data_IF_740899640501
#
_entry.id   IF_740899640501
#
_cell.length_a   1.000
_cell.length_b   1.000
_cell.length_c   1.000
_cell.angle_alpha   90.00
_cell.angle_beta   90.00
_cell.angle_gamma   90.00
#
_symmetry.space_group_name_H-M   'P 1'
#
loop_
_entity.id
_entity.type
_entity.pdbx_description
1 polymer ?
#
# COMPACT_ATOMS: atom_id res chain seq x y z
N UNK A 1 -5.69 -4.53 -5.44
CA UNK A 1 -5.01 -5.21 -4.58
C UNK A 1 -4.69 -6.78 -5.00
N UNK A 2 -5.26 -7.39 -5.47
CA UNK A 2 -5.28 -8.42 -6.06
C UNK A 2 -3.47 -8.66 -7.16
N UNK A 3 -3.27 -7.72 -7.81
CA UNK A 3 -2.21 -7.75 -9.03
C UNK A 3 -0.86 -7.81 -7.94
N UNK A 4 -1.22 -6.81 -6.30
CA UNK A 4 -0.18 -6.73 -5.61
C UNK A 4 -0.19 -8.01 -4.58
N UNK A 5 -0.69 -8.97 -4.79
CA UNK A 5 -0.20 -10.46 -3.62
C UNK A 5 0.80 -11.05 -4.35
N UNK A 6 0.60 -11.22 -5.82
CA UNK A 6 1.91 -12.43 -5.70
C UNK A 6 3.00 -11.49 -6.31
N UNK A 7 3.03 -10.82 -6.43
CA UNK A 7 4.49 -9.46 -6.23
C UNK A 7 5.44 -9.25 -4.85
N UNK A 8 3.54 -9.04 -3.98
CA UNK A 8 4.19 -9.62 -2.20
C UNK A 8 4.93 -11.21 -2.27
N UNK A 9 4.20 -11.77 -2.52
CA UNK A 9 4.84 -13.29 -1.92
C UNK A 9 6.38 -13.76 -2.99
N UNK A 10 6.34 -12.96 -3.83
CA UNK A 10 7.68 -13.21 -4.55
C UNK A 10 8.62 -12.43 -3.77
N UNK A 11 8.47 -11.03 -3.46
CA UNK A 11 8.91 -10.21 -2.57
C UNK A 11 9.53 -11.22 -1.26
N UNK A 12 9.06 -11.66 -0.53
CA UNK A 12 8.82 -12.63 0.66
C UNK A 12 9.71 -13.83 0.27
N UNK A 13 9.89 -14.40 -0.72
CA UNK A 13 10.54 -16.08 -0.88
C UNK A 13 11.96 -14.83 -1.44
N UNK A 14 11.95 -14.20 -2.42
CA UNK A 14 13.07 -13.36 -2.64
C UNK A 14 13.69 -12.71 -1.72
N UNK A 15 13.95 -12.07 -0.68
CA UNK A 15 14.64 -11.34 -0.15
C UNK A 15 15.64 -11.90 1.05
N UNK A 16 15.09 -13.10 1.73
CA UNK A 16 15.79 -14.06 2.71
C UNK A 16 16.35 -15.13 2.01
N UNK A 17 15.87 -15.15 0.59
CA UNK A 17 16.81 -16.20 -0.15
C UNK A 17 17.59 -15.90 -1.17
N UNK A 18 18.11 -14.52 -1.37
CA UNK A 18 18.90 -13.72 -1.99
C UNK A 18 20.33 -13.87 -1.86
N UNK A 19 21.44 -14.66 -2.23
CA UNK A 19 22.50 -15.06 -1.83
C UNK A 19 23.25 -13.55 -1.86
N UNK A 20 23.05 -13.09 -3.02
CA UNK A 20 23.95 -11.77 -3.65
C UNK A 20 23.89 -10.61 -2.50
N UNK A 21 21.94 -10.91 -1.29
CA UNK A 21 22.20 -9.79 -0.62
C UNK A 21 22.85 -9.61 1.17
N UNK A 22 23.03 -11.06 0.76
CA UNK A 22 23.52 -11.87 2.25
C UNK A 22 24.78 -10.79 2.63
N UNK A 23 25.04 -10.67 3.73
CA UNK A 23 26.41 -10.15 4.10
C UNK A 23 26.50 -8.73 3.75
N UNK A 24 25.77 -7.85 2.43
CA UNK A 24 25.51 -6.94 2.05
C UNK A 24 25.10 -6.07 3.13
N UNK A 25 26.05 -5.07 3.38
CA UNK A 25 25.63 -3.94 4.52
C UNK A 25 24.95 -2.44 3.92
N UNK A 26 23.86 -1.93 3.60
CA UNK A 26 23.36 -0.80 3.83
C UNK A 26 22.95 0.63 5.03
N UNK A 27 23.12 1.40 4.66
CA UNK A 27 22.89 2.10 6.40
C UNK A 27 23.69 1.43 7.87
N UNK A 28 22.60 1.89 8.16
CA UNK A 28 22.91 0.73 9.33
C UNK A 28 22.61 -0.62 9.59
N UNK A 29 22.14 -1.31 8.19
CA UNK A 29 21.69 -2.80 8.69
C UNK A 29 23.03 -3.69 7.75
N UNK A 30 23.85 -4.09 8.51
CA UNK A 30 24.74 -5.00 8.37
C UNK A 30 24.76 -6.26 7.26
N UNK A 31 23.31 -6.53 7.36
CA UNK A 31 22.98 -7.72 6.04
C UNK A 31 21.66 -7.76 6.07
N UNK A 32 21.20 -7.33 4.45
CA UNK A 32 19.84 -7.12 4.17
C UNK A 32 18.91 -8.66 3.60
N UNK A 33 19.36 -9.70 4.06
CA UNK A 33 18.85 -11.31 4.14
C UNK A 33 18.29 -10.61 5.47
N UNK A 34 18.47 -10.28 6.33
CA UNK A 34 17.96 -10.53 7.66
C UNK A 34 17.81 -9.17 8.27
N UNK A 35 17.20 -9.22 9.34
CA UNK A 35 16.53 -8.50 10.22
C UNK A 35 17.82 -7.34 10.62
N UNK A 36 17.27 -6.04 10.50
CA UNK A 36 18.03 -5.12 11.04
C UNK A 36 17.55 -4.60 12.97
N UNK A 37 18.78 -4.44 13.53
CA UNK A 37 18.50 -4.22 15.41
C UNK A 37 19.30 -3.07 15.25
N UNK A 38 18.38 -1.89 15.55
CA UNK A 38 18.71 -0.98 16.01
C UNK A 38 19.21 -1.15 18.10
N UNK A 39 18.06 -1.70 18.54
CA UNK A 39 18.17 -1.94 19.78
C UNK A 39 17.62 -3.18 20.25
N UNK A 40 18.22 -4.10 20.68
CA UNK A 40 18.19 -5.62 21.22
C UNK A 40 18.61 -5.71 22.77
N UNK A 41 17.41 -7.01 23.12
CA UNK A 41 17.34 -6.95 24.75
C UNK A 41 17.67 -8.55 25.04
N UNK A 42 18.57 -8.71 25.87
CA UNK A 42 18.52 -10.50 26.13
C UNK A 42 17.82 -10.64 27.28
N UNK A 43 16.43 -9.85 27.75
CA UNK A 43 15.20 -10.97 28.62
C UNK A 43 14.20 -11.26 28.03
N UNK A 44 14.22 -12.47 28.12
CA UNK A 44 12.77 -13.10 27.19
C UNK A 44 11.16 -12.98 28.06
N UNK A 45 10.50 -12.07 27.29
CA UNK A 45 9.18 -12.01 27.77
C UNK A 45 8.50 -12.44 26.78
N UNK A 46 7.54 -13.23 27.74
CA UNK A 46 7.05 -14.19 27.61
C UNK A 46 5.56 -13.98 26.36
N UNK A 47 4.91 -12.91 26.37
CA UNK A 47 4.08 -12.71 25.46
C UNK A 47 5.35 -11.65 24.28
N UNK A 48 5.61 -11.01 24.25
CA UNK A 48 6.72 -10.24 23.30
C UNK A 48 7.87 -10.86 22.32
N UNK A 49 8.66 -11.64 22.71
CA UNK A 49 9.59 -12.01 22.67
C UNK A 49 9.30 -13.59 21.01
N UNK A 50 8.00 -14.01 21.37
CA UNK A 50 7.47 -15.54 20.43
C UNK A 50 7.66 -14.39 19.11
N UNK A 51 6.29 -13.32 19.43
CA UNK A 51 6.00 -12.87 18.14
C UNK A 51 6.31 -11.72 17.39
N UNK A 52 7.28 -10.71 18.18
CA UNK A 52 8.11 -9.53 17.88
C UNK A 52 9.39 -9.64 17.99
N UNK A 53 9.80 -10.69 18.25
CA UNK A 53 11.29 -10.89 18.68
C UNK A 53 11.94 -10.41 20.05
N UNK A 54 13.57 -10.49 19.92
CA UNK A 54 14.43 -9.43 21.01
C UNK A 54 15.19 -8.10 20.81
N UNK A 55 13.95 -7.54 19.65
CA UNK A 55 15.03 -6.36 18.86
C UNK A 55 14.10 -6.30 18.33
N UNK A 56 14.37 -4.21 18.20
CA UNK A 56 13.65 -3.33 17.30
C UNK A 56 14.29 -3.08 16.06
N UNK A 57 13.72 -3.70 14.82
CA UNK A 57 14.00 -2.89 13.28
C UNK A 57 13.83 -1.36 13.44
N UNK A 58 14.81 -1.00 12.63
CA UNK A 58 15.01 0.84 12.38
C UNK A 58 14.02 0.55 11.05
N UNK A 59 13.80 0.04 9.54
CA UNK A 59 13.15 -0.21 8.83
C UNK A 59 11.93 -0.41 8.87
N UNK A 60 11.93 -1.55 9.90
CA UNK A 60 10.56 -1.51 10.10
C UNK A 60 9.85 -0.55 10.81
N UNK A 61 10.42 -0.08 11.71
CA UNK A 61 9.85 1.32 12.01
C UNK A 61 9.48 2.45 11.55
N UNK A 62 10.26 2.81 10.65
CA UNK A 62 9.93 3.58 9.58
C UNK A 62 8.74 2.95 8.66
N UNK A 63 8.52 1.76 8.34
CA UNK A 63 8.01 1.43 7.16
C UNK A 63 6.38 1.73 8.10
N UNK A 64 6.58 1.61 9.07
CA UNK A 64 5.18 1.78 9.81
C UNK A 64 4.65 3.00 10.45
N UNK A 65 5.82 3.35 10.43
CA UNK A 65 5.48 4.93 10.52
C UNK A 65 4.90 5.91 9.39
N UNK A 66 5.66 5.31 8.18
CA UNK A 66 5.15 5.98 6.91
C UNK A 66 3.71 5.41 6.35
N UNK A 67 3.57 4.39 7.02
CA UNK A 67 2.17 3.41 6.54
C UNK A 67 0.57 4.76 7.21
N UNK A 68 1.25 4.97 8.87
CA UNK A 68 0.53 5.59 9.36
C UNK A 68 -0.20 7.07 8.78
N UNK A 69 1.24 7.83 8.41
CA UNK A 69 0.85 9.03 7.93
C UNK A 69 0.13 8.53 6.26
N UNK A 70 0.40 7.39 5.25
CA UNK A 70 -0.46 7.09 4.61
C UNK A 70 -1.61 7.09 4.68
N UNK A 71 -2.30 6.59 5.76
CA UNK A 71 -3.14 6.03 6.02
C UNK A 71 -4.34 6.78 6.32
N UNK A 72 -3.65 7.93 7.65
CA UNK A 72 -4.18 9.09 7.82
C UNK A 72 -4.50 9.80 6.96
N UNK A 73 -3.42 10.11 5.93
CA UNK A 73 -3.55 11.34 4.49
C UNK A 73 -5.23 10.26 3.41
N UNK A 74 -5.06 8.97 3.55
CA UNK A 74 -5.88 8.61 2.24
C UNK A 74 -7.15 8.51 3.40
N UNK A 75 -7.35 8.85 4.35
CA UNK A 75 -8.59 8.79 5.37
C UNK A 75 -9.02 9.69 5.27
N UNK A 76 -8.52 11.24 5.41
CA UNK A 76 -8.77 12.21 5.16
C UNK A 76 -9.34 12.70 3.47
N UNK A 77 -8.95 12.19 2.89
CA UNK A 77 -9.14 11.98 0.92
C UNK A 77 -10.76 11.45 0.64
N UNK A 78 -10.60 10.31 1.82
CA UNK A 78 -12.03 9.54 1.48
C UNK A 78 -13.54 9.68 2.32
N UNK A 79 -12.99 10.78 3.08
CA UNK A 79 -14.58 11.04 3.98
C UNK A 79 -14.98 11.77 3.46
N UNK A 80 -15.16 12.50 1.68
CA UNK A 80 -15.70 13.74 1.67
C UNK A 80 -17.10 12.77 1.16
N UNK A 81 -18.41 12.05 2.24
CA UNK A 81 -19.46 12.23 2.32
C UNK A 81 -19.86 10.35 2.28
N UNK A 82 -18.97 9.75 2.81
CA UNK A 82 -19.57 8.65 3.89
C UNK A 82 -19.68 8.00 5.23
N UNK A 83 -20.48 8.63 6.09
CA UNK A 83 -20.56 7.98 6.88
C UNK A 83 -19.86 7.19 7.58
N UNK A 84 -18.34 6.61 7.72
CA UNK A 84 -17.57 5.63 8.61
C UNK A 84 -17.81 5.04 9.51
N UNK A 85 -18.36 3.84 9.54
CA UNK A 85 -18.89 2.60 10.43
C UNK A 85 -17.81 3.14 11.93
N UNK A 86 -18.65 3.19 13.04
CA UNK A 86 -17.98 3.46 14.20
C UNK A 86 -16.60 1.67 14.29
N UNK A 87 -15.19 2.38 14.49
CA UNK A 87 -14.55 1.53 14.67
C UNK A 87 -13.47 1.19 13.70
N UNK A 88 -14.21 1.46 12.42
CA UNK A 88 -13.50 1.24 10.66
C UNK A 88 -12.57 2.63 11.12
N UNK A 89 -11.83 3.28 11.58
CA UNK A 89 -10.89 3.82 12.08
C UNK A 89 -9.88 3.22 12.73
N UNK A 90 -10.01 2.77 13.76
CA UNK A 90 -9.71 1.85 14.71
C UNK A 90 -8.59 1.18 14.02
N UNK A 91 -9.66 0.38 13.13
CA UNK A 91 -9.12 -1.27 12.29
C UNK A 91 -8.14 -0.61 11.61
N UNK A 92 -8.36 0.30 10.56
CA UNK A 92 -7.11 0.89 9.54
C UNK A 92 -5.23 1.50 10.38
N UNK A 93 -5.86 1.81 11.59
CA UNK A 93 -5.05 2.19 12.21
C UNK A 93 -4.10 1.09 12.96
N UNK A 94 -4.81 -0.02 13.60
CA UNK A 94 -4.84 -1.12 14.13
C UNK A 94 -3.57 -1.98 13.35
N UNK A 95 -3.77 -2.01 11.76
CA UNK A 95 -3.39 -2.88 10.52
C UNK A 95 -1.98 -2.61 10.18
N UNK A 96 -1.27 -1.08 10.47
CA UNK A 96 0.06 -0.91 10.61
C UNK A 96 0.71 -0.94 11.79
N UNK A 97 0.05 -0.63 12.64
CA UNK A 97 0.92 -1.65 14.34
C UNK A 97 1.19 -3.56 13.59
N UNK A 98 0.28 -3.72 13.68
CA UNK A 98 0.37 -5.21 13.28
C UNK A 98 1.27 -6.07 12.66
N UNK A 99 1.39 -4.74 11.43
CA UNK A 99 2.56 -5.26 10.13
C UNK A 99 4.06 -4.83 11.42
N UNK A 100 3.92 -3.87 12.13
CA UNK A 100 5.51 -3.75 13.09
C UNK A 100 5.92 -5.24 13.63
N UNK A 101 5.01 -5.43 13.53
CA UNK A 101 4.68 -6.92 14.81
C UNK A 101 5.25 -8.41 14.00
N UNK A 102 4.46 -7.78 12.81
CA UNK A 102 4.84 -9.04 11.73
C UNK A 102 6.24 -9.18 11.27
N UNK A 103 6.62 -7.95 10.67
CA UNK A 103 7.28 -7.69 9.95
C UNK A 103 8.91 -7.55 10.41
N UNK A 104 8.87 -7.24 11.89
CA UNK A 104 10.13 -6.89 12.87
C UNK A 104 11.06 -7.73 12.76
N UNK A 105 10.85 -9.19 12.43
CA UNK A 105 11.64 -10.44 12.14
C UNK A 105 12.22 -10.70 10.68
N UNK A 106 11.33 -9.59 9.82
CA UNK A 106 11.81 -10.49 8.46
C UNK A 106 13.15 -9.56 8.19
N UNK A 107 13.28 -10.18 6.59
CA UNK A 107 14.59 -9.71 6.08
C UNK A 107 14.66 -7.27 5.85
N UNK A 108 15.39 -7.23 6.21
CA UNK A 108 16.11 -5.32 6.25
C UNK A 108 15.50 -5.00 4.97
N UNK A 109 16.21 -5.82 3.83
CA UNK A 109 15.78 -5.53 2.42
C UNK A 109 14.33 -5.45 2.23
N UNK A 110 13.23 -6.05 2.27
CA UNK A 110 11.98 -6.45 2.53
C UNK A 110 11.20 -5.21 3.22
N UNK A 111 11.49 -4.90 3.99
CA UNK A 111 11.19 -3.41 4.95
C UNK A 111 11.71 -2.36 4.43
N UNK A 112 12.58 -2.17 4.36
CA UNK A 112 13.40 -0.83 3.21
C UNK A 112 12.52 -0.87 2.12
N UNK A 113 12.66 -2.02 1.38
CA UNK A 113 11.26 -1.79 0.19
C UNK A 113 10.30 -1.59 0.16
N UNK A 114 9.46 -1.92 1.34
CA UNK A 114 8.18 -1.17 1.79
C UNK A 114 7.77 0.11 1.98
N UNK A 115 9.48 0.45 2.79
CA UNK A 115 9.00 1.85 3.24
C UNK A 115 9.11 2.64 2.35
N UNK A 116 10.18 2.65 1.28
CA UNK A 116 10.64 3.60 0.31
C UNK A 116 9.31 3.31 -0.90
N UNK A 117 8.54 2.24 -1.07
CA UNK A 117 7.14 2.02 -1.60
C UNK A 117 6.53 3.01 -1.62
N UNK A 118 6.76 3.07 -0.24
CA UNK A 118 5.10 3.65 0.26
C UNK A 118 5.10 5.45 0.26
N UNK A 119 6.61 5.80 0.41
CA UNK A 119 7.23 6.95 0.21
C UNK A 119 6.95 7.59 -0.65
N UNK A 120 7.62 6.89 -2.17
CA UNK A 120 7.69 7.37 -3.11
C UNK A 120 5.40 7.35 -3.71
N UNK A 121 4.74 6.33 -2.93
CA UNK A 121 3.27 6.77 -2.94
C UNK A 121 2.82 7.70 -2.77
N UNK A 122 3.09 8.08 -1.47
CA UNK A 122 3.08 9.40 -0.60
C UNK A 122 3.35 10.78 -1.59
N UNK A 123 4.59 10.68 -2.12
CA UNK A 123 4.88 11.85 -3.15
C UNK A 123 4.24 11.92 -4.12
N UNK A 124 3.96 10.67 -5.13
CA UNK A 124 3.31 10.80 -6.34
C UNK A 124 1.24 11.23 -5.70
N UNK A 125 1.09 10.82 -4.89
CA UNK A 125 -0.41 11.19 -4.27
C UNK A 125 -0.48 12.81 -3.99
N UNK A 126 0.91 13.75 -3.46
CA UNK A 126 0.74 14.89 -3.48
C UNK A 126 1.15 15.96 -4.79
N UNK A 127 2.14 14.91 -5.78
CA UNK A 127 2.10 15.49 -6.58
C UNK A 127 0.54 15.64 -7.31
N UNK A 128 0.03 14.68 -7.86
CA UNK A 128 -1.32 14.38 -8.54
C UNK A 128 -1.92 15.43 -7.25
N UNK A 129 -1.98 15.76 -6.14
CA UNK A 129 -3.10 16.53 -5.40
C UNK A 129 -2.60 17.86 -5.93
N UNK A 130 -1.55 18.21 -5.86
CA UNK A 130 -0.85 19.71 -6.51
C UNK A 130 -1.83 19.77 -8.33
N UNK A 131 -1.44 19.26 -8.68
CA UNK A 131 -1.18 19.21 -10.12
C UNK A 131 -2.62 19.10 -10.82
N UNK A 132 -3.79 18.32 -10.41
CA UNK A 132 -4.92 17.94 -10.57
C UNK A 132 -5.88 19.61 -10.02
N UNK A 133 -6.06 20.34 -11.10
CA UNK A 133 -7.84 20.98 -10.76
C UNK A 133 -8.68 20.37 -10.69
N UNK A 134 -9.40 20.02 -9.47
CA UNK A 134 -10.96 18.96 -9.63
C UNK A 134 -11.95 19.44 -10.17
N UNK A 135 -11.69 21.02 -10.05
CA UNK A 135 -13.07 22.05 -10.50
C UNK A 135 -12.62 21.54 -12.31
N UNK A 136 -11.64 21.88 -12.57
CA UNK A 136 -11.48 21.66 -14.65
C UNK A 136 -11.73 20.11 -14.70
N UNK A 137 -11.23 19.23 -13.44
CA UNK A 137 -11.57 17.65 -14.06
C UNK A 137 -13.28 17.97 -14.13
N UNK A 138 -13.68 17.91 -13.16
CA UNK A 138 -15.40 18.09 -12.96
C UNK A 138 -15.98 18.61 -13.77
N UNK A 139 -15.88 19.87 -14.39
CA UNK A 139 -16.23 20.29 -15.82
C UNK A 139 -16.10 19.73 -16.67
N UNK A 140 -14.89 19.31 -17.25
CA UNK A 140 -14.64 18.29 -18.10
C UNK A 140 -14.99 17.09 -18.63
N UNK A 141 -15.67 16.80 -17.44
CA UNK A 141 -16.44 15.21 -17.12
C UNK A 141 -17.96 15.63 -17.39
N UNK A 142 -18.66 16.49 -16.92
CA UNK A 142 -19.53 16.64 -16.91
C UNK A 142 -20.29 17.38 -18.57
N UNK A 143 -19.34 18.52 -19.34
CA UNK A 143 -18.92 18.23 -20.40
C UNK A 143 -18.97 16.99 -21.45
N UNK A 144 -18.23 16.04 -21.19
CA UNK A 144 -18.24 14.61 -22.00
C UNK A 144 -19.69 14.32 -21.35
N UNK A 145 -20.01 13.91 -19.96
CA UNK A 145 -21.20 13.09 -20.29
C UNK A 145 -22.01 14.10 -20.81
N UNK A 146 -22.63 14.83 -21.23
CA UNK A 146 -23.51 16.08 -22.55
C UNK A 146 -22.95 15.61 -23.75
N UNK A 147 -21.92 14.84 -23.80
CA UNK A 147 -21.42 14.48 -25.08
C UNK A 147 -22.40 13.24 -25.65
N UNK A 148 -23.44 12.86 -26.87
CA UNK A 148 -23.87 11.50 -27.18
C UNK A 148 -22.40 11.18 -27.03
N UNK A 149 -23.10 9.63 -26.43
CA UNK A 149 -22.06 8.22 -26.55
C UNK A 149 -21.96 7.93 -27.91
N UNK A 150 -20.73 7.83 -28.73
CA UNK A 150 -20.47 7.29 -29.74
C UNK A 150 -20.51 5.83 -29.87
N UNK A 151 -22.06 5.45 -29.85
CA UNK A 151 -22.17 3.60 -30.00
C UNK A 151 -21.12 2.97 -30.91
N UNK A 152 -20.45 1.96 -29.98
CA UNK A 152 -19.56 0.79 -30.77
C UNK A 152 -20.47 0.41 -31.99
N UNK A 153 -19.57 -0.26 -32.56
CA UNK A 153 -20.37 -1.01 -33.91
C UNK A 153 -21.06 -2.39 -33.31
N UNK A 154 -20.64 -2.94 -32.28
CA UNK A 154 -21.29 -3.55 -31.61
C UNK A 154 -22.31 -3.64 -30.99
N UNK A 155 -21.99 -2.44 -30.58
CA UNK A 155 -23.62 -1.82 -29.72
C UNK A 155 -24.82 -1.44 -30.65
N UNK A 156 -23.99 -0.95 -32.06
CA UNK A 156 -25.22 -0.75 -33.35
C UNK A 156 -26.13 -2.16 -33.51
N UNK A 157 -25.20 -3.55 -34.39
CA UNK A 157 -25.99 -4.44 -33.95
C UNK A 157 -26.34 -4.88 -33.18
N UNK A 158 -26.22 -5.02 -31.66
CA UNK A 158 -26.96 -5.39 -30.73
C UNK A 158 -28.44 -5.07 -30.62
N UNK A 159 -28.25 -3.07 -30.67
CA UNK A 159 -29.63 -3.05 -31.04
C UNK A 159 -30.21 -2.79 -32.05
N UNK A 160 -29.70 -3.25 -33.26
CA UNK A 160 -30.47 -3.57 -34.67
C UNK A 160 -30.84 -4.91 -34.26
N UNK A 161 -30.49 -6.27 -33.89
CA UNK A 161 -31.03 -6.91 -33.67
C UNK A 161 -32.39 -7.14 -31.99
N UNK A 162 -32.15 -6.42 -31.30
CA UNK A 162 -33.28 -5.77 -30.18
C UNK A 162 -34.25 -5.72 -31.21
N UNK A 163 -34.18 -4.72 -32.09
CA UNK A 163 -35.34 -4.02 -32.91
C UNK A 163 -35.91 -5.02 -33.55
N UNK A 164 -35.11 -5.76 -34.78
CA UNK A 164 -35.68 -7.09 -35.06
C UNK A 164 -36.42 -7.84 -34.73
N UNK A 165 -36.32 -8.39 -33.31
CA UNK A 165 -36.91 -9.50 -32.46
C UNK A 165 -37.87 -8.51 -31.71
N UNK A 166 -38.46 -7.41 -31.95
CA UNK A 166 -39.90 -6.37 -31.80
C UNK A 166 -40.72 -6.38 -32.60
N UNK A 167 -40.33 -6.53 -34.11
CA UNK A 167 -41.39 -6.61 -35.17
C UNK A 167 -41.53 -7.88 -35.01
#
# INVERSE_FOLDING_TARGET
MLLQMPILIALFMFFPSAIELRHQSFLWAHDLSTYDAIFSWNKYIPIITPYFGNHISLFCLLMTITNIFYTKYNMEMTNTGQQQMPGMKAMMYMMPLMFLVFFNQYASGLTYYYFISTLITIVQTLIFRYTINEDKLLAKLEANKRKPMKKSGFMKRLEEAQRAQQE
#
